data_IF_061363182780
#
_entry.id   IF_061363182780
#
_cell.length_a   1.000
_cell.length_b   1.000
_cell.length_c   1.000
_cell.angle_alpha   90.00
_cell.angle_beta   90.00
_cell.angle_gamma   90.00
#
_symmetry.space_group_name_H-M   'P 1'
#
loop_
_entity.id
_entity.type
_entity.pdbx_description
1 polymer ?
#
# COMPACT_ATOMS: atom_id res chain seq x y z
N UNK A 1 7.09 -7.90 -39.25
CA UNK A 1 6.43 -8.02 -37.30
C UNK A 1 7.62 -8.29 -36.64
N UNK A 2 7.55 -6.60 -36.07
CA UNK A 2 8.50 -6.54 -34.70
C UNK A 2 8.10 -6.98 -33.48
N UNK A 3 8.70 -7.98 -33.28
CA UNK A 3 8.72 -8.45 -31.16
C UNK A 3 8.78 -7.70 -30.57
N UNK A 4 8.13 -6.81 -30.29
CA UNK A 4 7.80 -6.83 -28.73
C UNK A 4 8.47 -7.44 -27.63
N UNK A 5 9.93 -7.09 -26.99
CA UNK A 5 10.59 -8.06 -26.09
C UNK A 5 9.17 -7.51 -24.87
N UNK A 6 8.94 -9.00 -24.20
CA UNK A 6 7.97 -8.34 -23.08
C UNK A 6 9.34 -8.02 -21.98
N UNK A 7 8.38 -6.57 -21.66
CA UNK A 7 9.14 -5.71 -20.85
C UNK A 7 9.00 -6.69 -19.32
N UNK A 8 9.93 -7.32 -19.04
CA UNK A 8 10.12 -7.65 -17.35
C UNK A 8 10.20 -8.95 -17.14
N UNK A 9 10.85 -9.91 -17.21
CA UNK A 9 11.26 -11.25 -16.81
C UNK A 9 10.49 -11.52 -15.48
N UNK A 10 9.14 -11.69 -15.38
CA UNK A 10 7.97 -12.09 -14.10
C UNK A 10 8.59 -12.77 -13.37
N UNK A 11 8.87 -12.59 -11.73
CA UNK A 11 9.62 -13.44 -10.88
C UNK A 11 9.01 -14.81 -10.74
N UNK A 12 9.99 -15.68 -10.64
CA UNK A 12 9.75 -16.99 -10.34
C UNK A 12 9.52 -17.08 -8.66
N UNK A 13 8.44 -17.25 -8.19
CA UNK A 13 8.34 -17.62 -6.67
C UNK A 13 8.08 -16.22 -5.76
N UNK A 14 8.25 -16.16 -4.10
CA UNK A 14 7.60 -15.28 -3.17
C UNK A 14 8.66 -14.13 -3.07
N UNK A 15 8.49 -13.41 -2.48
CA UNK A 15 9.81 -12.21 -1.88
C UNK A 15 10.77 -13.01 -0.51
N UNK A 16 12.08 -12.83 -0.69
CA UNK A 16 12.66 -13.47 0.45
C UNK A 16 12.34 -12.79 1.46
N UNK A 17 12.45 -12.90 2.53
CA UNK A 17 12.39 -11.91 3.69
C UNK A 17 13.56 -11.18 3.74
N UNK A 18 14.56 -11.35 3.02
CA UNK A 18 15.57 -9.97 2.65
C UNK A 18 15.05 -8.65 1.57
N UNK A 19 14.56 -9.60 0.37
CA UNK A 19 13.77 -9.15 -0.37
C UNK A 19 12.54 -7.92 0.27
N UNK A 20 11.96 -8.95 1.03
CA UNK A 20 10.83 -8.02 1.72
C UNK A 20 11.11 -6.64 2.63
N UNK A 21 11.87 -6.99 3.60
CA UNK A 21 12.97 -5.90 4.46
C UNK A 21 13.35 -4.66 3.78
N UNK A 22 14.45 -4.81 2.42
CA UNK A 22 14.73 -4.34 1.52
C UNK A 22 13.66 -3.32 0.95
N UNK A 23 12.56 -3.53 0.26
CA UNK A 23 11.12 -3.27 -0.10
C UNK A 23 11.04 -2.02 0.98
N UNK A 24 10.36 -2.46 2.54
CA UNK A 24 9.77 -1.74 3.23
C UNK A 24 10.67 -0.64 3.33
N UNK A 25 12.50 -0.93 3.64
CA UNK A 25 13.13 0.05 3.89
C UNK A 25 13.22 1.25 2.65
N UNK A 26 12.93 0.91 1.49
CA UNK A 26 13.24 1.71 0.15
C UNK A 26 11.94 2.77 0.15
N UNK A 27 10.54 2.24 0.50
CA UNK A 27 9.30 2.20 0.70
C UNK A 27 10.06 4.01 1.88
N UNK A 28 10.04 3.46 2.88
CA UNK A 28 10.15 3.96 4.02
C UNK A 28 11.25 5.36 3.33
N UNK A 29 12.62 5.10 3.46
CA UNK A 29 13.43 6.06 2.44
C UNK A 29 13.12 7.60 1.43
N UNK A 30 11.90 6.68 0.54
CA UNK A 30 11.47 7.72 0.07
C UNK A 30 10.39 8.08 0.63
N UNK A 31 9.87 8.27 1.55
CA UNK A 31 8.90 9.13 2.32
C UNK A 31 10.03 9.93 3.17
N UNK A 32 11.10 9.73 3.48
CA UNK A 32 11.95 10.27 4.37
C UNK A 32 12.48 11.40 3.36
N UNK A 33 12.73 11.47 2.12
CA UNK A 33 13.00 12.08 1.45
C UNK A 33 12.31 12.97 0.50
N UNK A 34 10.70 12.33 0.20
CA UNK A 34 10.26 13.40 -0.40
C UNK A 34 8.83 14.01 0.17
N UNK A 35 8.51 13.35 1.46
CA UNK A 35 7.34 13.87 2.42
C UNK A 35 7.96 14.32 3.61
N UNK A 36 8.87 15.20 3.31
CA UNK A 36 9.62 15.75 5.09
C UNK A 36 8.15 15.80 6.15
N UNK A 37 8.22 15.75 7.69
CA UNK A 37 7.44 15.79 8.35
C UNK A 37 6.52 14.82 8.62
N UNK A 38 6.35 13.96 7.18
CA UNK A 38 5.53 12.49 7.11
C UNK A 38 5.82 12.06 8.07
N UNK A 39 6.78 11.32 8.24
CA UNK A 39 6.99 10.35 8.99
C UNK A 39 7.69 10.76 10.48
N UNK A 40 7.39 12.06 11.00
CA UNK A 40 8.24 12.74 11.84
C UNK A 40 7.74 11.92 13.38
N UNK A 41 8.25 11.55 13.91
CA UNK A 41 7.34 10.43 15.50
C UNK A 41 7.14 9.68 15.04
N UNK A 42 7.34 9.17 14.19
CA UNK A 42 7.15 7.77 13.70
C UNK A 42 7.39 6.93 14.60
N UNK A 43 6.90 5.39 15.06
CA UNK A 43 7.43 4.53 15.62
C UNK A 43 7.37 3.49 14.99
N UNK A 44 8.12 2.18 14.95
CA UNK A 44 7.69 0.98 14.71
C UNK A 44 6.12 0.35 15.93
N UNK A 45 5.65 -0.49 15.36
CA UNK A 45 5.16 -0.96 16.17
C UNK A 45 5.73 -1.77 17.48
N UNK A 46 5.03 -1.73 18.57
CA UNK A 46 5.00 -2.86 19.52
C UNK A 46 4.84 -4.31 19.48
N UNK A 47 5.65 -4.91 19.92
CA UNK A 47 4.78 -6.45 20.09
C UNK A 47 3.54 -7.03 20.74
N UNK A 48 3.43 -6.52 21.56
CA UNK A 48 2.04 -6.19 21.68
C UNK A 48 1.23 -6.09 21.49
N UNK A 49 1.12 -4.95 20.64
CA UNK A 49 0.39 -4.53 19.64
C UNK A 49 -0.49 -5.04 18.35
N UNK A 50 1.48 -5.65 17.78
CA UNK A 50 1.08 -6.78 17.00
C UNK A 50 0.26 -8.11 17.79
N UNK A 51 0.53 -8.53 18.72
CA UNK A 51 -0.04 -9.55 19.34
C UNK A 51 -1.58 -9.10 19.12
N UNK A 52 -1.91 -7.73 19.91
CA UNK A 52 -3.22 -7.50 19.89
C UNK A 52 -4.20 -7.86 18.41
N UNK A 53 -3.16 -7.36 17.35
CA UNK A 53 -3.94 -7.35 15.94
C UNK A 53 -4.09 -8.76 15.97
N UNK A 54 -3.04 -9.59 15.89
CA UNK A 54 -2.92 -10.75 15.25
C UNK A 54 -4.15 -11.80 16.35
N UNK A 55 -4.85 -11.77 17.49
CA UNK A 55 -5.81 -11.95 18.21
C UNK A 55 -7.50 -11.05 17.33
N UNK A 56 -7.12 -10.31 17.14
CA UNK A 56 -8.37 -9.44 16.89
C UNK A 56 -9.05 -9.95 15.45
N UNK A 57 -8.03 -10.14 14.60
CA UNK A 57 -8.10 -10.94 13.24
C UNK A 57 -7.94 -12.31 13.13
N UNK A 58 -7.87 -13.30 14.59
CA UNK A 58 -7.88 -14.30 14.63
C UNK A 58 -7.03 -15.27 13.52
N UNK A 59 -6.48 -14.29 13.04
CA UNK A 59 -4.52 -14.96 12.22
C UNK A 59 -3.18 -14.84 12.68
N UNK A 60 -2.45 -15.00 12.25
CA UNK A 60 -0.89 -14.68 12.15
C UNK A 60 -0.62 -13.61 10.89
N UNK A 61 0.02 -12.56 11.29
CA UNK A 61 0.13 -11.50 10.61
C UNK A 61 1.03 -11.17 9.53
N UNK A 62 0.97 -11.41 8.10
CA UNK A 62 2.23 -11.98 6.62
C UNK A 62 3.01 -11.02 7.03
N UNK A 63 4.27 -11.66 7.48
CA UNK A 63 5.64 -11.17 6.94
C UNK A 63 6.07 -9.92 6.41
N UNK A 64 5.37 -9.63 5.49
CA UNK A 64 5.75 -8.04 4.22
C UNK A 64 4.92 -7.55 5.44
N UNK A 65 3.41 -7.54 5.85
CA UNK A 65 2.82 -6.50 6.81
C UNK A 65 3.13 -6.26 8.29
N UNK A 66 3.86 -7.25 8.56
CA UNK A 66 4.69 -7.29 10.07
C UNK A 66 5.92 -6.58 9.92
N UNK A 67 6.14 -6.51 8.75
CA UNK A 67 7.58 -5.92 8.30
C UNK A 67 8.11 -3.99 8.17
N UNK A 68 6.32 -3.72 7.13
CA UNK A 68 6.02 -2.71 7.34
C UNK A 68 5.76 -2.10 8.99
N UNK A 69 4.80 -2.97 9.81
CA UNK A 69 4.59 -2.01 11.07
C UNK A 69 5.97 -2.03 11.80
N UNK A 70 6.67 -3.09 11.79
CA UNK A 70 7.42 -3.22 12.78
C UNK A 70 8.65 -2.15 12.48
N UNK A 71 8.59 -1.30 11.38
CA UNK A 71 9.89 -0.35 10.99
C UNK A 71 8.77 1.08 10.77
N UNK A 72 7.36 0.92 10.90
CA UNK A 72 6.70 2.33 10.55
C UNK A 72 5.42 1.58 10.94
N UNK A 73 4.73 2.41 12.49
CA UNK A 73 3.32 1.81 12.46
C UNK A 73 2.17 3.36 11.93
N UNK A 74 1.36 2.76 10.85
CA UNK A 74 0.82 3.70 10.25
C UNK A 74 1.88 4.96 9.44
N UNK A 75 1.31 6.27 9.38
CA UNK A 75 2.12 7.40 8.13
C UNK A 75 2.55 7.37 6.85
N UNK A 76 2.75 5.80 6.45
CA UNK A 76 3.06 6.07 4.97
C UNK A 76 1.48 5.85 4.39
N UNK A 77 1.57 6.01 3.22
CA UNK A 77 0.28 6.26 2.43
C UNK A 77 0.66 5.11 0.81
N UNK A 78 -0.46 4.69 0.63
CA UNK A 78 -0.48 3.39 -0.30
C UNK A 78 -1.81 4.62 -1.35
N UNK A 79 -1.27 5.05 -2.16
CA UNK A 79 -1.76 5.76 -3.17
C UNK A 79 -2.66 6.84 -2.02
N UNK A 80 -3.64 6.87 -2.59
CA UNK A 80 -4.56 7.78 -1.44
C UNK A 80 -5.18 7.46 -0.28
N UNK A 81 -4.80 6.09 0.40
CA UNK A 81 -4.54 5.34 1.31
C UNK A 81 -3.67 5.48 2.48
N UNK A 82 -3.94 6.12 3.75
CA UNK A 82 -3.07 5.90 4.45
C UNK A 82 -3.34 4.46 5.74
N UNK A 83 -1.81 4.65 5.78
CA UNK A 83 -1.64 3.26 6.12
C UNK A 83 -2.49 3.16 8.01
N UNK A 84 -3.13 2.13 8.79
CA UNK A 84 -3.39 2.40 9.61
C UNK A 84 -2.36 1.69 10.69
N UNK A 85 -2.59 2.52 12.05
CA UNK A 85 -1.62 1.67 13.24
C UNK A 85 -2.09 0.37 13.37
N UNK A 86 -1.58 -0.48 14.20
CA UNK A 86 -2.36 -1.71 14.61
C UNK A 86 -3.29 -1.70 15.55
N UNK A 87 -2.91 -0.42 16.11
CA UNK A 87 -4.47 -0.11 17.32
C UNK A 87 -5.39 0.40 16.27
N UNK A 88 -5.32 0.88 15.10
CA UNK A 88 -6.79 1.42 14.16
C UNK A 88 -6.92 0.41 13.41
N UNK A 89 -6.29 -0.70 12.60
CA UNK A 89 -6.07 -2.28 12.77
C UNK A 89 -7.41 -2.40 12.95
N UNK A 90 -7.11 -3.00 14.42
CA UNK A 90 -7.89 -3.73 15.46
C UNK A 90 -9.25 -3.27 16.01
N UNK A 91 -9.49 -1.36 16.00
CA UNK A 91 -10.66 -0.97 15.74
C UNK A 91 -11.33 -1.00 14.71
N UNK A 92 -10.75 -0.92 13.35
CA UNK A 92 -11.35 -1.35 12.33
C UNK A 92 -11.71 -2.45 11.77
N UNK A 93 -11.36 -4.12 12.57
CA UNK A 93 -11.74 -5.33 12.51
C UNK A 93 -12.98 -5.68 13.11
N UNK A 94 -12.94 -4.49 14.43
CA UNK A 94 -13.80 -4.62 15.30
C UNK A 94 -15.03 -4.00 14.99
N UNK A 95 -14.95 -2.98 14.26
CA UNK A 95 -16.16 -1.91 13.69
C UNK A 95 -17.21 -2.89 12.02
N UNK A 96 -15.70 -3.83 11.55
CA UNK A 96 -16.82 -4.35 10.31
C UNK A 96 -17.34 -5.61 10.65
N UNK A 97 -16.55 -6.48 11.97
CA UNK A 97 -17.37 -7.71 12.38
C UNK A 97 -18.53 -7.82 12.16
N UNK A 98 -19.63 -8.60 11.79
CA UNK A 98 -20.94 -8.54 11.89
C UNK A 98 -21.89 -7.76 11.53
N UNK A 99 -21.05 -6.80 10.83
CA UNK A 99 -21.81 -5.43 10.25
C UNK A 99 -21.40 -5.32 8.33
N UNK A 100 -20.38 -5.75 8.10
CA UNK A 100 -20.31 -5.86 6.55
C UNK A 100 -20.16 -7.12 5.88
N UNK A 101 -20.87 -6.93 4.85
CA UNK A 101 -20.80 -7.99 3.99
C UNK A 101 -19.41 -8.99 3.90
N UNK A 102 -19.70 -10.40 3.64
CA UNK A 102 -17.97 -11.23 3.61
C UNK A 102 -16.62 -10.88 4.69
N UNK A 103 -17.17 -10.10 5.50
CA UNK A 103 -16.46 -9.85 6.51
C UNK A 103 -16.43 -11.17 7.67
N UNK A 104 -14.83 -11.32 8.09
CA UNK A 104 -14.06 -12.58 8.35
C UNK A 104 -13.15 -12.53 8.95
N UNK A 105 -12.88 -13.82 9.99
CA UNK A 105 -11.40 -14.23 10.43
C UNK A 105 -10.32 -14.16 9.24
N UNK A 106 -8.99 -13.52 9.79
CA UNK A 106 -8.19 -13.66 8.62
C UNK A 106 -8.58 -12.52 7.61
N UNK A 107 -9.24 -11.34 7.71
CA UNK A 107 -9.22 -10.08 6.94
C UNK A 107 -8.06 -9.20 7.85
N UNK A 108 -7.51 -8.72 7.53
CA UNK A 108 -6.61 -7.59 7.94
C UNK A 108 -6.84 -6.45 7.26
N UNK A 109 -7.57 -4.84 7.73
CA UNK A 109 -7.66 -4.03 7.15
C UNK A 109 -6.10 -3.12 7.55
N UNK A 110 -5.74 -3.02 6.58
CA UNK A 110 -4.09 -1.97 6.60
C UNK A 110 -3.85 -0.83 6.27
N UNK A 111 -4.72 -0.42 5.40
CA UNK A 111 -5.03 1.22 5.18
C UNK A 111 -5.84 1.28 4.57
N UNK A 112 -6.42 3.15 4.42
CA UNK A 112 -8.25 3.55 4.47
C UNK A 112 -7.90 4.85 3.96
N UNK A 113 -8.79 5.24 2.75
CA UNK A 113 -8.95 6.54 2.52
C UNK A 113 -9.76 7.22 3.67
N UNK A 114 -10.13 8.64 2.90
CA UNK A 114 -10.92 9.59 4.01
C UNK A 114 -12.61 8.86 3.89
N UNK A 115 -13.03 8.49 3.41
CA UNK A 115 -14.17 7.95 3.04
C UNK A 115 -14.46 6.47 3.25
N UNK A 116 -13.70 5.77 4.38
CA UNK A 116 -13.43 4.41 4.91
C UNK A 116 -13.67 3.53 3.79
N UNK A 117 -12.87 3.33 2.65
CA UNK A 117 -12.48 2.75 1.93
C UNK A 117 -10.94 1.91 1.96
N UNK A 118 -10.89 0.72 2.78
CA UNK A 118 -9.86 0.36 3.00
C UNK A 118 -9.31 -0.41 1.86
N UNK A 119 -7.87 -0.71 2.13
CA UNK A 119 -7.03 -2.11 1.70
C UNK A 119 -7.26 -3.27 2.80
N UNK A 120 -7.07 -4.24 2.46
CA UNK A 120 -7.42 -5.43 3.41
C UNK A 120 -6.94 -6.45 2.47
N UNK A 121 -5.97 -7.32 3.43
CA UNK A 121 -5.20 -8.30 3.19
C UNK A 121 -6.16 -9.77 3.72
N UNK A 122 -6.00 -10.87 2.73
CA UNK A 122 -7.16 -12.21 3.44
C UNK A 122 -6.01 -12.94 3.43
N UNK A 123 -5.68 -13.43 4.71
CA UNK A 123 -4.33 -14.35 5.13
C UNK A 123 -4.95 -16.03 4.81
N UNK A 124 -6.52 -16.29 4.84
CA UNK A 124 -6.74 -17.33 4.68
C UNK A 124 -7.16 -17.74 3.12
N UNK A 125 -6.71 -16.79 2.29
CA UNK A 125 -6.67 -17.24 0.54
C UNK A 125 -4.95 -16.84 0.69
N UNK A 126 -5.05 -17.94 -0.82
CA UNK A 126 -3.54 -18.67 -1.14
C UNK A 126 -3.06 -17.27 -1.87
N UNK A 127 -1.79 -16.83 -0.97
CA UNK A 127 -0.81 -15.68 -1.29
C UNK A 127 -0.77 -14.53 -0.67
N UNK A 128 -2.11 -14.52 0.07
CA UNK A 128 -2.54 -13.22 0.99
C UNK A 128 -2.82 -12.25 0.15
N UNK A 129 -3.51 -11.93 -0.55
CA UNK A 129 -3.99 -10.72 -1.70
C UNK A 129 -4.68 -9.42 -1.00
N UNK A 130 -3.70 -8.81 -1.67
CA UNK A 130 -4.32 -7.03 -1.59
C UNK A 130 -5.94 -7.08 -1.87
N UNK A 131 -7.02 -6.55 -1.47
CA UNK A 131 -8.36 -6.16 -2.07
C UNK A 131 -8.73 -4.80 -1.60
N UNK A 132 -9.48 -4.01 -2.01
CA UNK A 132 -10.53 -2.98 -1.65
C UNK A 132 -11.22 -3.71 -0.79
N UNK A 133 -11.98 -2.61 -0.05
CA UNK A 133 -12.73 -2.98 1.00
C UNK A 133 -13.64 -1.99 1.33
N UNK A 134 -14.77 -1.82 1.08
CA UNK A 134 -16.17 -0.42 1.36
C UNK A 134 -16.48 -1.13 2.07
N UNK A 135 -17.16 0.00 3.38
CA UNK A 135 -17.42 0.05 5.01
C UNK A 135 -18.90 -0.30 4.70
N UNK A 136 -19.82 -0.12 3.80
CA UNK A 136 -20.96 -0.46 3.50
C UNK A 136 -21.01 -1.91 2.89
N UNK A 137 -20.77 -2.27 1.51
CA UNK A 137 -20.46 -2.55 0.07
C UNK A 137 -19.81 -4.11 0.20
N UNK A 138 -18.73 -3.97 1.32
CA UNK A 138 -18.02 -4.89 1.39
C UNK A 138 -16.78 -5.41 0.53
N UNK A 139 -16.30 -6.76 -0.02
CA UNK A 139 -15.16 -6.55 -0.71
C UNK A 139 -15.28 -6.56 -2.11
N UNK A 140 -14.12 -5.50 -2.26
CA UNK A 140 -14.35 -4.78 -3.83
C UNK A 140 -12.73 -5.54 -4.88
N UNK A 141 -12.77 -4.54 -5.75
CA UNK A 141 -11.53 -5.30 -7.12
C UNK A 141 -10.53 -5.66 -6.00
N UNK A 142 -9.86 -7.03 -6.54
CA UNK A 142 -8.51 -7.17 -5.72
C UNK A 142 -7.49 -6.18 -6.60
N UNK A 143 -6.79 -5.63 -5.84
CA UNK A 143 -5.50 -4.87 -6.09
C UNK A 143 -4.07 -5.70 -6.31
N UNK A 144 -4.03 -6.69 -5.35
CA UNK A 144 -2.61 -7.47 -5.99
C UNK A 144 -2.81 -9.19 -5.58
N UNK A 145 -2.48 -9.86 -6.31
CA UNK A 145 -2.87 -11.35 -5.95
C UNK A 145 -1.89 -12.15 -4.64
N UNK A 146 -1.16 -10.87 -4.71
CA UNK A 146 -0.38 -11.49 -3.70
C UNK A 146 0.14 -9.84 -2.74
N UNK A 147 0.23 -10.00 -0.88
CA UNK A 147 0.89 -9.31 -0.57
C UNK A 147 2.34 -8.49 -1.22
N UNK A 148 2.87 -9.86 -1.35
CA UNK A 148 4.66 -9.35 -1.90
C UNK A 148 4.56 -8.56 -3.41
N UNK A 149 3.36 -9.01 -3.84
CA UNK A 149 2.97 -8.43 -5.49
C UNK A 149 2.76 -6.90 -5.34
N UNK A 150 2.12 -6.40 -4.29
CA UNK A 150 1.29 -5.30 -3.41
C UNK A 150 2.49 -4.64 -3.30
N UNK A 151 3.28 -4.66 -2.45
CA UNK A 151 4.81 -4.21 -1.87
C UNK A 151 5.74 -3.67 -2.81
N UNK A 152 5.96 -5.21 -3.49
CA UNK A 152 6.86 -4.87 -5.13
C UNK A 152 6.23 -3.32 -5.66
N UNK A 153 5.21 -3.79 -6.31
CA UNK A 153 4.65 -2.91 -7.71
C UNK A 153 4.65 -1.62 -7.03
N UNK A 154 3.96 -1.23 -5.24
CA UNK A 154 3.91 0.07 -5.07
C UNK A 154 5.51 0.65 -5.21
N UNK A 155 6.47 -0.03 -4.03
CA UNK A 155 7.93 0.35 -4.43
C UNK A 155 8.16 0.84 -5.49
N UNK A 156 8.19 -0.15 -6.32
CA UNK A 156 8.83 -0.21 -8.26
C UNK A 156 8.08 1.83 -8.58
N UNK A 157 6.80 1.68 -8.56
CA UNK A 157 5.80 2.82 -8.79
C UNK A 157 6.83 4.20 -8.04
N UNK A 158 7.37 4.36 -6.75
CA UNK A 158 7.50 5.10 -6.04
C UNK A 158 9.14 5.33 -6.61
N UNK A 159 9.86 4.73 -7.04
CA UNK A 159 11.52 4.44 -7.20
C UNK A 159 11.37 4.89 -8.72
N UNK A 160 10.50 4.67 -9.25
CA UNK A 160 10.36 4.93 -10.93
C UNK A 160 10.40 6.80 -11.13
N UNK A 161 10.24 7.57 -9.74
CA UNK A 161 10.17 8.96 -9.90
C UNK A 161 8.79 9.55 -10.81
N UNK A 162 7.98 8.70 -11.14
CA UNK A 162 6.51 9.56 -11.39
C UNK A 162 5.40 9.85 -10.51
N UNK A 163 6.63 9.70 -9.52
CA UNK A 163 4.58 10.00 -7.79
C UNK A 163 5.68 11.02 -6.95
N UNK A 164 4.96 11.82 -6.39
CA UNK A 164 4.47 12.82 -5.46
C UNK A 164 3.97 12.69 -4.60
N UNK A 165 4.71 13.18 -3.33
CA UNK A 165 3.83 13.16 -2.23
C UNK A 165 2.88 14.39 -1.69
N UNK A 166 1.74 14.43 -1.79
CA UNK A 166 0.87 15.97 -1.66
C UNK A 166 0.25 15.70 -0.38
N UNK A 167 0.38 16.28 0.92
CA UNK A 167 -0.08 16.47 2.18
C UNK A 167 -1.91 16.30 2.07
N UNK A 168 -2.22 15.23 2.60
CA UNK A 168 -3.86 15.44 2.79
C UNK A 168 -4.49 14.72 1.92
N UNK A 169 -3.47 14.50 0.67
CA UNK A 169 -3.90 13.85 -0.64
C UNK A 169 -2.99 12.10 -0.91
N UNK A 170 -2.26 12.03 -0.30
CA UNK A 170 -1.24 11.09 -0.40
C UNK A 170 -0.07 11.25 -1.69
N UNK A 171 0.22 9.73 -1.83
CA UNK A 171 1.04 9.62 -2.73
C UNK A 171 0.37 9.65 -4.48
N UNK A 172 1.04 10.59 -5.42
CA UNK A 172 0.29 10.95 -6.60
C UNK A 172 1.00 10.79 -8.04
N UNK A 173 0.59 10.68 -8.75
CA UNK A 173 1.25 11.05 -9.98
C UNK A 173 1.64 12.38 -10.69
N UNK A 174 3.06 12.50 -11.00
CA UNK A 174 3.30 13.80 -11.13
C UNK A 174 3.17 14.42 -12.86
N UNK A 175 2.07 14.85 -12.53
CA UNK A 175 1.57 15.57 -13.68
C UNK A 175 2.84 16.49 -14.75
N UNK A 176 3.77 15.48 -15.38
CA UNK A 176 4.72 15.99 -16.17
C UNK A 176 3.57 16.97 -17.24
N UNK A 177 4.28 17.94 -17.14
CA UNK A 177 4.02 19.23 -18.55
C UNK A 177 4.35 18.62 -19.80
N UNK A 178 4.39 17.82 -20.29
CA UNK A 178 4.52 17.21 -21.79
C UNK A 178 3.83 16.87 -22.47
N UNK A 179 2.44 18.18 -22.98
CA UNK A 179 2.27 18.47 -24.18
C UNK A 179 1.87 19.83 -24.43
N UNK A 180 2.22 21.02 -24.13
CA UNK A 180 1.92 22.13 -24.28
C UNK A 180 2.55 21.83 -25.79
N UNK A 181 1.97 21.90 -26.70
CA UNK A 181 2.36 22.09 -28.42
C UNK A 181 2.59 23.79 -28.06
N UNK A 182 4.23 24.05 -28.62
CA UNK A 182 4.31 25.55 -28.78
C UNK A 182 3.61 26.00 -29.90
N UNK A 183 3.19 26.98 -30.31
CA UNK A 183 2.27 27.39 -31.30
C UNK A 183 3.20 27.76 -32.35
N UNK A 184 2.93 27.60 -33.64
CA UNK A 184 3.39 27.93 -34.92
C UNK A 184 3.88 29.32 -34.72
N UNK A 185 5.44 29.51 -34.99
CA UNK A 185 6.01 30.40 -35.70
C UNK A 185 5.48 31.03 -36.83
N UNK A 186 4.85 32.02 -36.82
CA UNK A 186 4.33 33.30 -38.11
C UNK A 186 5.35 33.82 -38.36
N UNK A 187 5.59 33.25 -39.53
CA UNK A 187 6.80 33.58 -40.63
C UNK A 187 5.72 35.18 -41.09
N UNK A 188 6.25 36.19 -41.01
CA UNK A 188 5.62 37.44 -41.29
C UNK A 188 6.79 37.27 -42.40
N UNK A 189 6.05 37.55 -43.94
CA UNK A 189 6.62 38.07 -44.95
C UNK A 189 6.63 39.85 -44.81
#
# INVERSE_FOLDING_TARGET
>A
MTHVAEEGNPRKGGMTYDEINQSVLDVESWFKKHARGCLDNAEGAQDADIQALEKATDTTIPEELRSIMTIQDGQLWFSEKQALTCKAMVAAAFKMEGRVPGWRAGLIPFAKDVDDNFLVTDTQARGCPVVEWDAADGEGGTVATTFSLFLEGFRNELLAGRCEYVEGLGVVEKITKSNVSSPPRSNRK
#
